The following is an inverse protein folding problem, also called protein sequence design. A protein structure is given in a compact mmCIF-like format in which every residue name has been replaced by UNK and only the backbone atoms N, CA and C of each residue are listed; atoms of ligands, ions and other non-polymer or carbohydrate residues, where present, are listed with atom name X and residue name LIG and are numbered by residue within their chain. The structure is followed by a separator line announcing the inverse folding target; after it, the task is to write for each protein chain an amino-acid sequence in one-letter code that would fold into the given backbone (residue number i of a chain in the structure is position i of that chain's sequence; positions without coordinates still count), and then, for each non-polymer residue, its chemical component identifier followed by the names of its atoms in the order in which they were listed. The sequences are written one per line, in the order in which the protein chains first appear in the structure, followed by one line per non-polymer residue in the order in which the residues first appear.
data_IF_079142531148
#
_entry.id   IF_079142531148
#
_cell.length_a   1.000
_cell.length_b   1.000
_cell.length_c   1.000
_cell.angle_alpha   90.00
_cell.angle_beta   90.00
_cell.angle_gamma   90.00
#
_symmetry.space_group_name_H-M   'P 1'
#
loop_
_entity.id
_entity.type
_entity.pdbx_description
1 polymer ?
#
# COMPACT_ATOMS: atom_id res chain seq x y z
N UNK A 1 -17.29 50.22 55.43
CA UNK A 1 -15.86 49.68 55.66
C UNK A 1 -15.62 48.63 54.28
N UNK A 2 -15.16 49.22 52.97
CA UNK A 2 -15.73 48.43 51.61
C UNK A 2 -14.45 47.48 51.81
N UNK A 3 -14.76 46.13 51.55
CA UNK A 3 -13.68 45.00 51.06
C UNK A 3 -14.01 44.69 49.28
N UNK A 4 -12.93 45.13 48.75
CA UNK A 4 -12.88 44.33 47.45
C UNK A 4 -12.81 43.65 46.85
N UNK A 5 -13.88 42.93 45.98
CA UNK A 5 -13.99 41.52 45.38
C UNK A 5 -13.04 41.61 44.14
N UNK A 6 -12.30 40.41 44.27
CA UNK A 6 -11.09 40.59 43.09
C UNK A 6 -11.85 39.49 42.15
N UNK A 7 -11.96 40.06 41.02
CA UNK A 7 -12.36 39.02 40.02
C UNK A 7 -10.91 38.27 39.52
N UNK A 8 -11.29 36.91 38.95
CA UNK A 8 -10.46 36.34 38.93
C UNK A 8 -10.54 35.87 37.26
N UNK A 9 -9.85 36.43 36.45
CA UNK A 9 -10.12 36.75 35.08
C UNK A 9 -9.40 34.85 34.78
N UNK A 10 -10.33 33.98 33.68
CA UNK A 10 -10.03 32.37 33.58
C UNK A 10 -9.82 32.89 32.19
N UNK A 11 -8.91 32.99 31.96
CA UNK A 11 -8.04 32.41 30.18
C UNK A 11 -8.21 31.12 30.38
N UNK A 12 -9.03 30.82 29.24
CA UNK A 12 -9.29 29.81 28.28
C UNK A 12 -7.51 29.47 27.52
N UNK A 13 -7.45 28.57 27.95
CA UNK A 13 -5.57 28.00 27.48
C UNK A 13 -6.44 27.59 25.88
N UNK A 14 -5.96 27.49 24.67
CA UNK A 14 -6.16 27.16 23.51
C UNK A 14 -5.45 25.61 23.48
N UNK A 15 -6.59 24.92 23.80
CA UNK A 15 -6.41 23.34 23.37
C UNK A 15 -5.42 23.56 22.06
N UNK A 16 -4.12 23.11 22.41
CA UNK A 16 -3.10 22.62 21.30
C UNK A 16 -3.63 21.24 20.04
N UNK A 17 -4.13 21.57 19.19
CA UNK A 17 -4.18 20.73 18.73
C UNK A 17 -2.95 19.80 18.19
N UNK A 18 -2.17 18.86 18.72
CA UNK A 18 -0.56 18.12 18.41
C UNK A 18 -1.02 17.52 17.56
N UNK A 19 -0.70 17.92 16.09
CA UNK A 19 -0.33 17.73 15.02
C UNK A 19 1.20 16.85 15.19
N UNK A 20 1.04 15.60 15.49
CA UNK A 20 1.63 14.41 15.88
C UNK A 20 2.21 13.89 14.11
N UNK A 21 3.91 14.80 13.87
CA UNK A 21 4.28 14.23 12.79
C UNK A 21 5.13 13.17 13.28
N UNK A 22 4.57 12.42 12.37
CA UNK A 22 5.12 10.59 11.95
C UNK A 22 7.38 11.01 12.35
N UNK A 23 7.07 9.72 13.02
CA UNK A 23 9.29 9.98 13.45
C UNK A 23 10.12 9.82 11.83
N UNK A 24 9.29 9.07 10.83
CA UNK A 24 9.30 9.07 9.17
C UNK A 24 9.49 10.69 8.56
N UNK A 25 8.62 11.17 8.83
CA UNK A 25 8.69 12.78 7.81
C UNK A 25 7.19 12.62 6.79
N UNK A 26 6.54 11.47 6.96
CA UNK A 26 5.63 11.20 6.16
C UNK A 26 4.41 11.66 6.56
N UNK A 27 3.18 12.02 5.84
CA UNK A 27 1.98 11.64 6.63
C UNK A 27 1.24 10.33 6.99
N UNK A 28 0.74 10.75 8.22
CA UNK A 28 0.33 9.51 9.43
C UNK A 28 -0.24 8.14 8.54
N UNK A 29 -0.89 8.58 7.45
CA UNK A 29 -1.76 7.46 6.56
C UNK A 29 -0.80 6.91 5.59
N UNK A 30 0.41 7.34 4.94
CA UNK A 30 1.31 6.79 4.51
C UNK A 30 2.30 5.79 5.40
N UNK A 31 2.34 6.10 6.85
CA UNK A 31 3.42 5.34 7.99
C UNK A 31 2.46 4.12 7.78
N UNK A 32 1.02 4.29 7.87
CA UNK A 32 -0.28 3.48 8.62
C UNK A 32 0.05 2.19 7.42
N UNK A 33 -0.56 2.95 5.84
CA UNK A 33 -0.09 1.92 4.61
C UNK A 33 1.04 1.17 4.98
N UNK A 34 2.01 1.39 5.00
CA UNK A 34 3.52 0.88 5.00
C UNK A 34 3.16 -0.41 6.29
N UNK A 35 3.24 0.07 7.26
CA UNK A 35 2.77 -1.16 8.30
C UNK A 35 1.49 -1.56 8.33
N UNK A 36 0.95 -1.39 7.07
CA UNK A 36 -0.24 -2.57 7.10
C UNK A 36 0.16 -3.61 5.94
N UNK A 37 1.11 -3.16 4.87
CA UNK A 37 1.47 -3.61 4.25
C UNK A 37 2.41 -4.74 4.66
N UNK A 38 3.12 -4.76 5.61
CA UNK A 38 4.35 -5.37 5.50
C UNK A 38 4.07 -6.09 6.80
N UNK A 39 2.30 -6.40 7.63
CA UNK A 39 1.91 -7.41 8.10
C UNK A 39 0.88 -8.23 7.84
N UNK A 40 0.03 -7.69 6.03
CA UNK A 40 -1.25 -8.00 5.88
C UNK A 40 -0.94 -9.63 5.45
N UNK A 41 -2.06 -10.34 6.03
CA UNK A 41 -2.31 -11.69 5.78
C UNK A 41 -3.91 -12.13 5.60
N UNK A 42 -3.85 -13.60 5.01
CA UNK A 42 -5.03 -14.15 5.32
C UNK A 42 -5.59 -13.92 6.45
N UNK A 43 -5.50 -13.95 7.59
CA UNK A 43 -6.33 -13.94 9.02
C UNK A 43 -6.62 -12.08 9.19
N UNK A 44 -5.33 -11.39 8.72
CA UNK A 44 -5.61 -9.60 9.59
C UNK A 44 -6.29 -8.67 8.21
N UNK A 45 -7.21 -9.48 7.12
CA UNK A 45 -7.46 -8.77 6.12
C UNK A 45 -8.83 -7.70 6.66
N UNK A 46 -9.04 -7.24 7.79
CA UNK A 46 -9.73 -6.44 8.32
C UNK A 46 -8.76 -4.95 8.96
N UNK A 47 -7.41 -5.01 8.45
CA UNK A 47 -6.47 -3.95 8.75
C UNK A 47 -7.11 -3.26 7.62
N UNK A 48 -7.16 -3.57 6.46
CA UNK A 48 -7.44 -2.90 4.85
C UNK A 48 -8.62 -1.36 5.40
N UNK A 49 -9.61 -1.68 5.82
CA UNK A 49 -10.68 -0.98 6.38
C UNK A 49 -10.34 0.48 7.77
N UNK A 50 -8.80 0.09 8.62
CA UNK A 50 -8.18 1.30 9.23
C UNK A 50 -7.47 2.12 7.99
N UNK A 51 -7.22 1.77 7.05
CA UNK A 51 -5.85 2.33 6.01
C UNK A 51 -7.06 2.93 5.18
N UNK A 52 -7.23 2.08 4.59
CA UNK A 52 -8.40 2.77 3.04
C UNK A 52 -10.16 3.36 3.19
N UNK A 53 -10.48 3.75 2.62
CA UNK A 53 -11.68 4.21 2.58
C UNK A 53 -12.65 3.33 2.46
N UNK A 54 -13.96 3.52 2.54
CA UNK A 54 -15.02 2.27 1.93
C UNK A 54 -15.75 2.27 0.38
N UNK A 55 -15.38 3.52 -0.40
CA UNK A 55 -15.30 3.84 -1.69
C UNK A 55 -13.83 3.64 -2.19
N UNK A 56 -13.06 3.09 -1.98
CA UNK A 56 -11.96 2.72 -2.27
C UNK A 56 -11.65 2.51 -4.13
N UNK A 57 -10.96 3.05 -4.63
CA UNK A 57 -10.37 2.37 -5.92
C UNK A 57 -9.04 1.44 -6.19
N UNK A 58 -9.36 0.48 -6.42
CA UNK A 58 -8.01 -0.23 -6.03
C UNK A 58 -7.38 -1.33 -7.88
N UNK A 59 -6.53 -0.37 -8.30
CA UNK A 59 -6.14 -0.99 -9.87
C UNK A 59 -4.75 -1.35 -9.43
N UNK A 60 -4.43 -3.01 -10.27
CA UNK A 60 -3.24 -3.45 -10.68
C UNK A 60 -3.22 -3.82 -11.92
N UNK A 61 -2.16 -4.00 -12.70
CA UNK A 61 -1.87 -4.05 -14.05
C UNK A 61 -3.34 -5.48 -14.67
N UNK A 62 -3.30 -6.65 -13.61
CA UNK A 62 -4.67 -7.45 -14.14
C UNK A 62 -6.11 -7.23 -13.46
N UNK A 63 -6.13 -6.36 -12.90
CA UNK A 63 -8.01 -5.91 -11.93
C UNK A 63 -7.83 -4.61 -12.01
N UNK A 64 -9.02 -4.44 -11.67
CA UNK A 64 -9.98 -3.19 -10.85
C UNK A 64 -11.14 -3.48 -10.36
N UNK A 65 -10.56 -2.82 -9.19
CA UNK A 65 -11.50 -3.46 -7.67
C UNK A 65 -12.03 -1.86 -7.50
N UNK A 66 -13.36 -1.91 -7.22
CA UNK A 66 -14.06 -1.33 -6.33
C UNK A 66 -14.73 -1.38 -5.30
N UNK A 67 -14.73 -0.37 -3.84
CA UNK A 67 -15.38 -0.84 -2.71
C UNK A 67 -14.16 -1.73 -2.05
N UNK A 68 -14.17 -0.90 -0.52
CA UNK A 68 -13.73 -2.19 0.58
C UNK A 68 -13.87 -4.07 0.50
N UNK A 69 -15.08 -4.29 0.39
CA UNK A 69 -15.88 -5.54 0.04
C UNK A 69 -15.05 -6.18 -0.89
N UNK A 70 -15.08 -5.56 -1.83
CA UNK A 70 -14.25 -6.10 -3.44
C UNK A 70 -12.65 -6.19 -3.37
N UNK A 71 -12.35 -5.02 -2.51
CA UNK A 71 -11.00 -5.07 -2.34
C UNK A 71 -10.12 -6.38 -1.20
N UNK A 72 -11.51 -6.41 -0.05
CA UNK A 72 -11.05 -7.75 1.02
C UNK A 72 -11.10 -8.86 0.05
N UNK A 73 -11.97 -9.10 -1.13
CA UNK A 73 -12.06 -10.33 -1.77
C UNK A 73 -10.88 -10.72 -2.39
N UNK A 74 -10.42 -9.47 -3.25
CA UNK A 74 -9.14 -9.69 -4.02
C UNK A 74 -7.78 -9.84 -3.02
N UNK A 75 -7.55 -9.50 -2.03
CA UNK A 75 -6.62 -9.94 -1.28
C UNK A 75 -6.48 -11.83 -0.56
N UNK A 76 -8.19 -11.79 -0.13
CA UNK A 76 -8.27 -12.90 0.50
C UNK A 76 -7.96 -14.37 -0.82
N UNK A 77 -8.59 -13.78 -2.01
CA UNK A 77 -7.93 -14.53 -3.40
C UNK A 77 -6.79 -14.71 -3.15
N UNK A 78 -5.53 -13.78 -3.61
CA UNK A 78 -4.53 -13.09 -3.47
C UNK A 78 -3.37 -14.44 -2.44
N UNK A 79 -3.81 -13.90 -1.05
CA UNK A 79 -2.93 -14.71 -0.19
C UNK A 79 -3.88 -16.52 0.36
N UNK A 80 -4.64 -16.91 -0.58
CA UNK A 80 -5.10 -18.13 -1.10
C UNK A 80 -4.13 -18.74 -1.87
N UNK A 81 -3.29 -18.41 -2.59
CA UNK A 81 -2.65 -18.82 -3.92
C UNK A 81 -1.42 -18.61 -3.24
N UNK A 82 -0.69 -18.42 -2.36
CA UNK A 82 0.69 -17.86 -2.25
C UNK A 82 1.16 -18.16 -0.59
N UNK A 83 2.10 -19.06 -0.73
CA UNK A 83 2.65 -19.57 0.55
C UNK A 83 3.38 -18.44 1.43
N UNK A 84 4.03 -17.51 0.75
CA UNK A 84 4.69 -16.59 1.19
C UNK A 84 4.88 -15.12 0.64
N UNK A 85 4.57 -13.93 0.76
CA UNK A 85 4.66 -12.48 0.38
C UNK A 85 4.90 -11.93 0.78
N UNK A 86 6.19 -10.88 0.85
CA UNK A 86 6.74 -9.96 1.68
C UNK A 86 7.27 -8.54 0.73
N UNK A 87 6.65 -7.24 1.06
CA UNK A 87 7.17 -6.20 0.70
C UNK A 87 8.11 -5.69 1.59
N UNK A 88 9.22 -4.67 0.47
CA UNK A 88 10.30 -4.28 1.22
C UNK A 88 10.23 -2.91 0.73
N UNK A 89 9.80 -1.76 0.91
CA UNK A 89 9.64 -0.44 0.84
C UNK A 89 10.91 -0.01 0.46
N UNK A 90 11.65 0.38 -0.49
CA UNK A 90 12.69 1.30 -1.10
C UNK A 90 12.77 2.68 -0.87
N UNK A 91 11.63 2.94 -1.57
CA UNK A 91 11.34 4.61 -1.41
C UNK A 91 10.17 4.71 -1.25
N UNK A 92 9.81 6.47 -0.83
CA UNK A 92 8.52 6.85 -0.41
C UNK A 92 8.38 8.79 -0.76
N UNK A 93 8.07 8.81 -2.15
CA UNK A 93 7.99 10.03 -2.56
C UNK A 93 6.41 10.95 -2.20
N UNK A 94 6.37 11.84 -1.39
CA UNK A 94 5.17 12.30 -1.17
C UNK A 94 5.24 13.72 -2.17
N UNK A 95 3.89 13.85 -2.50
CA UNK A 95 3.46 15.46 -3.51
C UNK A 95 3.87 16.51 -2.26
N UNK A 96 3.90 17.69 -3.17
CA UNK A 96 3.96 19.15 -2.39
C UNK A 96 2.60 19.29 -1.50
N UNK A 97 1.57 19.03 -2.18
CA UNK A 97 0.20 19.13 -1.19
C UNK A 97 -0.04 18.21 -0.22
N UNK A 98 0.76 16.86 -0.03
CA UNK A 98 0.64 15.79 0.92
C UNK A 98 -0.42 15.14 0.60
N UNK A 99 -1.38 14.95 -0.23
CA UNK A 99 -2.25 14.49 -0.77
C UNK A 99 -2.01 13.11 -1.82
N UNK A 100 -0.95 12.99 -2.09
CA UNK A 100 -0.30 11.81 -3.25
C UNK A 100 0.91 10.90 -2.54
N UNK A 101 1.38 9.87 -2.72
CA UNK A 101 2.46 9.31 -2.33
C UNK A 101 2.59 8.37 -3.43
N UNK A 102 3.58 8.30 -4.16
CA UNK A 102 4.64 6.66 -4.45
C UNK A 102 5.56 6.31 -3.89
N UNK A 103 5.53 4.67 -3.43
CA UNK A 103 5.56 4.02 -2.45
C UNK A 103 6.63 2.83 -3.81
N UNK A 104 7.97 3.01 -3.71
CA UNK A 104 9.09 1.91 -4.77
C UNK A 104 9.45 1.10 -3.56
N UNK A 105 8.86 -0.39 -4.00
CA UNK A 105 8.90 -1.56 -3.32
C UNK A 105 9.24 -2.58 -4.45
N UNK A 106 9.86 -3.60 -3.41
CA UNK A 106 10.37 -4.61 -3.96
C UNK A 106 9.10 -5.71 -3.06
N UNK A 107 8.53 -6.53 -3.97
CA UNK A 107 7.65 -7.69 -3.68
C UNK A 107 8.42 -9.14 -3.70
N UNK A 108 8.49 -9.53 -2.51
CA UNK A 108 9.16 -11.39 -2.86
C UNK A 108 7.59 -12.38 -2.30
N UNK A 109 7.66 -13.17 -3.39
CA UNK A 109 6.36 -14.87 -3.01
C UNK A 109 7.14 -15.80 -3.40
N UNK A 110 6.31 -16.67 -2.73
CA UNK A 110 6.56 -17.95 -3.89
C UNK A 110 4.83 -18.40 -4.06
N UNK A 111 4.85 -18.99 -5.07
CA UNK A 111 3.61 -19.79 -5.42
C UNK A 111 3.92 -21.38 -6.06
N UNK A 112 3.28 -22.39 -5.20
CA UNK A 112 3.39 -23.58 -5.98
C UNK A 112 3.19 -23.84 -7.16
N UNK A 113 2.34 -23.34 -7.86
CA UNK A 113 2.46 -23.22 -9.61
C UNK A 113 3.43 -22.50 -10.16
N UNK A 114 4.16 -22.24 -9.73
CA UNK A 114 5.26 -20.80 -10.76
C UNK A 114 6.67 -21.24 -10.32
N UNK A 115 7.43 -20.75 -10.61
CA UNK A 115 8.87 -20.92 -10.63
C UNK A 115 9.18 -22.19 -9.53
N UNK A 116 8.41 -23.41 -10.17
CA UNK A 116 8.74 -24.86 -9.11
C UNK A 116 8.44 -24.49 -7.83
N UNK A 117 7.48 -23.02 -6.82
CA UNK A 117 7.70 -23.17 -5.98
C UNK A 117 8.99 -22.53 -5.40
N UNK A 118 10.23 -21.52 -5.89
CA UNK A 118 10.95 -20.87 -5.84
C UNK A 118 10.48 -19.43 -5.35
N UNK A 119 11.26 -18.88 -4.84
CA UNK A 119 11.19 -17.47 -4.53
C UNK A 119 10.84 -16.53 -5.88
N UNK A 120 10.01 -15.93 -6.12
CA UNK A 120 9.76 -14.57 -7.28
C UNK A 120 9.99 -13.39 -6.63
N UNK A 121 10.91 -12.41 -6.80
CA UNK A 121 10.93 -11.42 -6.66
C UNK A 121 10.12 -10.21 -7.99
N UNK A 122 9.10 -8.95 -7.48
CA UNK A 122 9.08 -8.36 -8.40
C UNK A 122 9.26 -6.76 -7.87
N UNK A 123 9.62 -6.07 -8.66
CA UNK A 123 9.78 -4.42 -8.98
C UNK A 123 8.71 -4.05 -8.87
N UNK A 124 8.21 -2.87 -7.75
CA UNK A 124 7.41 -1.98 -8.33
C UNK A 124 6.85 -0.73 -7.28
N UNK A 125 5.68 -0.38 -8.05
CA UNK A 125 5.31 0.93 -7.30
C UNK A 125 3.72 0.93 -7.10
N UNK A 126 3.60 1.67 -5.95
CA UNK A 126 2.38 2.15 -5.36
C UNK A 126 1.95 3.16 -5.36
N UNK A 127 0.93 3.95 -6.46
CA UNK A 127 0.25 5.05 -6.38
C UNK A 127 -0.82 5.20 -5.26
N UNK A 128 -0.55 6.73 -4.64
CA UNK A 128 -1.73 6.27 -3.71
C UNK A 128 -2.23 7.67 -3.51
N UNK A 129 -3.90 8.28 -3.68
CA UNK A 129 -4.21 9.06 -2.88
C UNK A 129 -5.13 8.94 -1.83
N UNK A 130 -4.93 10.18 -0.94
CA UNK A 130 -5.63 10.35 0.13
C UNK A 130 -6.23 11.69 0.59
N UNK A 131 -6.72 11.40 2.08
CA UNK A 131 -7.38 12.38 2.69
C UNK A 131 -7.00 11.78 4.06
N UNK A 132 -7.94 11.77 4.75
CA UNK A 132 -7.73 10.85 6.52
C UNK A 132 -7.48 9.60 5.85
N UNK A 133 -7.71 8.74 4.77
CA UNK A 133 -7.62 7.80 4.38
C UNK A 133 -7.31 7.78 3.03
N UNK A 134 -7.33 6.62 2.09
CA UNK A 134 -6.51 5.84 0.79
C UNK A 134 -8.13 5.85 0.42
N UNK A 135 -8.49 6.35 -0.67
CA UNK A 135 -9.28 6.31 -1.73
C UNK A 135 -8.99 6.03 -3.00
N UNK A 136 -8.19 6.12 -3.31
CA UNK A 136 -7.32 5.56 -4.67
C UNK A 136 -5.75 4.97 -4.35
N UNK A 137 -5.87 3.47 -4.67
CA UNK A 137 -4.30 2.97 -5.12
C UNK A 137 -4.25 2.53 -6.24
N UNK A 138 -3.05 2.39 -6.72
CA UNK A 138 -2.75 1.73 -8.42
C UNK A 138 -1.07 1.43 -7.71
N UNK A 139 -1.30 -0.03 -7.89
CA UNK A 139 0.13 -0.51 -8.55
C UNK A 139 0.63 -0.63 -10.45
N UNK A 140 1.91 -0.52 -10.06
CA UNK A 140 2.49 -0.68 -11.06
C UNK A 140 3.62 -1.36 -11.09
N UNK A 141 3.82 -3.01 -11.76
CA UNK A 141 4.63 -3.78 -11.76
C UNK A 141 4.51 -4.47 -13.14
N UNK A 142 5.87 -5.20 -13.58
CA UNK A 142 6.03 -6.23 -14.74
C UNK A 142 5.56 -7.19 -14.10
N UNK A 143 3.76 -7.28 -14.89
CA UNK A 143 3.22 -8.66 -15.15
C UNK A 143 4.02 -10.08 -16.03
N UNK A 144 4.96 -9.20 -16.69
CA UNK A 144 5.78 -10.36 -17.38
C UNK A 144 6.92 -11.50 -16.06
N UNK A 145 7.33 -10.47 -15.56
CA UNK A 145 8.15 -10.45 -14.51
C UNK A 145 7.55 -11.43 -13.47
N UNK A 146 6.40 -11.11 -13.10
CA UNK A 146 5.16 -11.43 -11.96
C UNK A 146 5.16 -12.68 -12.11
N UNK A 147 4.32 -13.00 -13.49
CA UNK A 147 3.68 -13.96 -14.02
C UNK A 147 4.27 -15.49 -15.04
N UNK A 148 4.29 -14.33 -16.64
CA UNK A 148 4.70 -15.18 -17.39
C UNK A 148 5.89 -15.65 -17.86
N UNK A 149 6.69 -15.19 -17.26
CA UNK A 149 8.01 -15.88 -17.63
C UNK A 149 8.51 -16.41 -16.58
N UNK A 150 7.20 -17.07 -15.39
CA UNK A 150 7.57 -17.96 -14.07
C UNK A 150 6.69 -19.20 -14.85
N UNK A 151 5.91 -19.10 -16.29
CA UNK A 151 4.72 -20.29 -16.38
C UNK A 151 6.09 -21.01 -17.71
N UNK A 152 6.13 -23.04 -16.94
CA UNK A 152 7.16 -23.66 -18.02
C UNK A 152 6.69 -23.33 -19.47
N UNK A 153 7.50 -23.23 -20.53
CA UNK A 153 7.31 -23.29 -22.14
C UNK A 153 6.92 -21.46 -22.51
N UNK A 154 5.85 -21.00 -21.62
CA UNK A 154 5.41 -19.44 -21.84
C UNK A 154 6.85 -18.46 -21.57
N UNK A 155 7.45 -18.93 -20.29
CA UNK A 155 9.05 -18.11 -20.00
C UNK A 155 9.57 -18.10 -21.29
N UNK A 156 9.83 -19.06 -21.45
CA UNK A 156 11.26 -19.48 -22.98
C UNK A 156 10.45 -18.89 -24.37
N UNK A 157 8.95 -18.83 -24.75
CA UNK A 157 8.59 -18.02 -25.78
C UNK A 157 8.86 -16.43 -25.48
N UNK A 158 8.60 -16.01 -24.20
CA UNK A 158 8.73 -14.18 -23.80
C UNK A 158 10.07 -14.27 -24.13
N UNK A 159 10.85 -15.04 -23.67
CA UNK A 159 12.66 -14.45 -23.43
C UNK A 159 12.97 -14.66 -25.13
N UNK A 160 12.20 -15.28 -25.86
CA UNK A 160 12.77 -15.61 -26.95
C UNK A 160 12.03 -14.52 -28.29
N UNK A 161 10.86 -14.07 -28.08
CA UNK A 161 10.67 -12.02 -28.41
C UNK A 161 11.26 -11.39 -27.95
N UNK A 162 11.40 -11.00 -26.36
CA UNK A 162 12.26 -10.12 -26.04
C UNK A 162 13.68 -9.82 -26.63
N UNK A 163 14.57 -10.88 -26.79
CA UNK A 163 15.42 -11.16 -27.66
C UNK A 163 15.46 -10.63 -28.84
N UNK A 164 14.35 -10.67 -29.94
CA UNK A 164 14.16 -10.60 -31.28
C UNK A 164 13.81 -9.46 -31.27
N UNK A 165 13.02 -8.24 -30.66
CA UNK A 165 12.69 -6.68 -30.36
C UNK A 165 13.97 -6.30 -30.22
N UNK A 166 15.38 -6.71 -29.01
CA UNK A 166 16.05 -6.05 -28.69
C UNK A 166 17.19 -5.94 -29.43
N UNK A 167 16.98 -6.63 -30.62
CA UNK A 167 17.83 -6.33 -32.11
C UNK A 167 17.45 -5.43 -32.80
#
# INVERSE_FOLDING_TARGET
MQGAQSIVDTQSVPLNTDNSASVSGHPAIVDAFINMYQQLNKDNLFLLSQVYRDDICFRDPMHHVQGMEALTHYFANMYQNVTHIEFDIKEVVISADNQQAALYWTMSYTHPKLCKGQLINVEGMSQLKFSDKIFSHRDYFDLGQMLYEQVPFLGGLIGLLKNRVAK
#
